data_IF_375904628652
#
_entry.id   IF_375904628652
#
_cell.length_a   1.000
_cell.length_b   1.000
_cell.length_c   1.000
_cell.angle_alpha   90.00
_cell.angle_beta   90.00
_cell.angle_gamma   90.00
#
_symmetry.space_group_name_H-M   'P 1'
#
loop_
_entity.id
_entity.type
_entity.pdbx_description
1 polymer ?
#
# COMPACT_ATOMS: atom_id res chain seq x y z
N UNK A 1 -54.86 -14.88 61.80
CA UNK A 1 -54.32 -15.73 63.11
C UNK A 1 -54.92 -17.19 63.34
N UNK A 2 -54.06 -18.17 63.63
CA UNK A 2 -54.94 -18.96 64.19
C UNK A 2 -55.79 -19.44 65.60
N UNK A 3 -56.40 -20.17 65.76
CA UNK A 3 -56.78 -19.89 67.56
C UNK A 3 -55.81 -19.87 68.62
N UNK A 4 -55.18 -19.51 68.32
CA UNK A 4 -54.25 -19.11 70.02
C UNK A 4 -53.54 -17.67 69.16
N UNK A 5 -53.95 -16.91 68.32
CA UNK A 5 -53.45 -15.53 68.02
C UNK A 5 -52.10 -15.80 67.49
N UNK A 6 -51.88 -16.52 67.02
CA UNK A 6 -50.36 -16.56 65.39
C UNK A 6 -50.93 -16.25 64.37
N UNK A 7 -49.94 -15.52 64.25
CA UNK A 7 -49.85 -14.86 62.46
C UNK A 7 -48.29 -15.78 62.14
N UNK A 8 -48.87 -16.65 61.08
CA UNK A 8 -48.28 -17.25 59.71
C UNK A 8 -48.02 -16.40 58.89
N UNK A 9 -46.89 -15.91 58.96
CA UNK A 9 -45.97 -14.89 57.71
C UNK A 9 -45.13 -16.36 56.89
N UNK A 10 -45.69 -16.36 55.84
CA UNK A 10 -45.02 -17.46 54.31
C UNK A 10 -43.88 -16.30 54.08
N UNK A 11 -42.61 -16.46 54.31
CA UNK A 11 -42.24 -15.55 53.69
C UNK A 11 -41.32 -16.14 52.79
N UNK A 12 -41.69 -16.31 51.69
CA UNK A 12 -41.16 -16.81 49.81
C UNK A 12 -40.10 -16.32 50.37
N UNK A 13 -39.20 -17.24 50.75
CA UNK A 13 -37.09 -17.17 50.47
C UNK A 13 -37.05 -17.34 48.57
N UNK A 14 -36.53 -16.15 48.28
CA UNK A 14 -35.86 -15.94 46.87
C UNK A 14 -35.35 -16.79 47.05
N UNK A 15 -35.22 -18.04 45.65
CA UNK A 15 -34.38 -18.69 45.62
C UNK A 15 -33.10 -17.91 44.70
N UNK A 16 -31.78 -17.78 45.29
CA UNK A 16 -30.50 -16.96 44.43
C UNK A 16 -29.87 -17.70 43.77
N UNK A 17 -29.65 -17.58 42.73
CA UNK A 17 -28.39 -18.39 41.70
C UNK A 17 -26.90 -18.12 42.32
N UNK A 18 -26.35 -19.46 42.44
CA UNK A 18 -25.01 -19.87 42.45
C UNK A 18 -23.79 -19.61 41.34
N UNK A 19 -24.37 -19.48 40.37
CA UNK A 19 -24.32 -19.59 38.87
C UNK A 19 -24.69 -18.44 37.99
N UNK A 20 -23.99 -17.57 37.42
CA UNK A 20 -24.87 -16.64 36.25
C UNK A 20 -25.27 -17.15 34.81
N UNK A 21 -26.52 -16.99 34.96
CA UNK A 21 -27.20 -18.08 33.76
C UNK A 21 -28.06 -17.12 32.75
N UNK A 22 -28.44 -17.00 31.64
CA UNK A 22 -28.59 -16.03 30.91
C UNK A 22 -30.51 -16.41 31.16
N UNK A 23 -30.75 -17.68 31.27
CA UNK A 23 -32.00 -18.31 31.07
C UNK A 23 -32.91 -18.08 32.17
N UNK A 24 -32.07 -17.54 33.51
CA UNK A 24 -32.66 -17.31 35.49
C UNK A 24 -33.19 -15.77 35.39
N UNK A 25 -34.37 -16.38 35.88
CA UNK A 25 -34.95 -14.75 36.63
C UNK A 25 -34.80 -14.46 37.82
N UNK A 26 -34.31 -15.55 38.60
CA UNK A 26 -33.78 -15.04 40.11
C UNK A 26 -32.53 -14.14 40.41
N UNK A 27 -32.42 -13.41 41.64
CA UNK A 27 -31.42 -12.55 41.52
C UNK A 27 -30.34 -13.76 41.76
N UNK A 28 -29.09 -13.35 41.34
CA UNK A 28 -27.01 -13.66 41.33
C UNK A 28 -27.10 -12.95 42.70
N UNK A 29 -26.23 -14.22 43.20
CA UNK A 29 -25.53 -13.51 44.44
C UNK A 29 -24.57 -12.68 44.31
N UNK A 30 -24.55 -11.59 45.24
CA UNK A 30 -23.32 -10.56 45.23
C UNK A 30 -21.96 -10.79 44.60
N UNK A 31 -21.42 -11.90 45.56
CA UNK A 31 -20.54 -12.65 45.38
C UNK A 31 -19.89 -13.61 44.03
N UNK A 32 -20.82 -13.84 43.32
CA UNK A 32 -21.01 -14.52 41.91
C UNK A 32 -20.49 -13.42 40.74
N UNK A 33 -21.33 -12.47 41.00
CA UNK A 33 -21.07 -10.94 39.98
C UNK A 33 -20.12 -10.84 40.39
N UNK A 34 -19.23 -10.47 41.64
CA UNK A 34 -18.11 -9.57 42.17
C UNK A 34 -17.05 -10.78 41.35
N UNK A 35 -16.86 -12.62 41.63
CA UNK A 35 -16.01 -13.01 40.76
C UNK A 35 -15.71 -13.03 39.65
N UNK A 36 -16.72 -12.82 38.64
CA UNK A 36 -16.94 -12.74 37.51
C UNK A 36 -16.30 -11.27 36.72
N UNK A 37 -16.71 -10.09 37.69
CA UNK A 37 -15.94 -8.79 37.52
C UNK A 37 -14.55 -8.77 37.03
N UNK A 38 -14.11 -10.29 38.64
CA UNK A 38 -12.48 -10.50 38.83
C UNK A 38 -11.82 -11.08 37.96
N UNK A 39 -12.58 -12.15 37.31
CA UNK A 39 -12.03 -12.95 36.03
C UNK A 39 -11.83 -12.10 34.73
N UNK A 40 -12.94 -11.35 34.91
CA UNK A 40 -12.82 -10.24 33.24
C UNK A 40 -11.89 -9.22 33.72
N UNK A 41 -11.18 -8.60 35.31
CA UNK A 41 -10.71 -7.88 35.17
C UNK A 41 -9.26 -8.31 35.02
N UNK A 42 -8.86 -9.90 35.55
CA UNK A 42 -8.10 -10.74 35.06
C UNK A 42 -7.76 -10.72 33.81
N UNK A 43 -8.67 -10.78 33.04
CA UNK A 43 -8.63 -11.42 31.75
C UNK A 43 -8.26 -10.49 30.29
N UNK A 44 -8.94 -9.17 31.29
CA UNK A 44 -9.10 -8.02 30.19
C UNK A 44 -7.46 -7.23 30.06
N UNK A 45 -7.17 -6.94 28.77
CA UNK A 45 -5.92 -6.33 28.40
C UNK A 45 -6.17 -4.85 28.75
N UNK A 46 -5.49 -4.33 29.68
CA UNK A 46 -5.09 -2.92 30.08
C UNK A 46 -4.01 -2.01 29.94
N UNK A 47 -2.94 -2.68 29.40
CA UNK A 47 -1.78 -2.30 29.32
C UNK A 47 -0.77 -3.12 28.31
N UNK A 48 -0.10 -2.38 27.45
CA UNK A 48 0.69 -3.02 27.04
C UNK A 48 2.26 -2.11 27.34
N UNK A 49 3.11 -3.09 27.92
CA UNK A 49 4.59 -2.78 27.94
C UNK A 49 5.74 -3.13 27.17
N UNK A 50 6.56 -2.32 26.65
CA UNK A 50 7.35 -2.70 25.93
C UNK A 50 8.55 -2.71 26.04
N UNK A 51 9.76 -3.89 26.33
CA UNK A 51 10.76 -4.11 26.87
C UNK A 51 11.85 -4.34 25.56
N UNK A 52 13.15 -3.85 25.84
CA UNK A 52 14.48 -4.50 25.13
C UNK A 52 15.18 -4.85 25.83
N UNK A 53 15.49 -6.61 25.03
CA UNK A 53 16.03 -7.30 25.72
C UNK A 53 17.35 -6.42 26.52
N UNK A 54 18.15 -7.24 27.20
CA UNK A 54 19.28 -6.80 27.38
C UNK A 54 20.82 -7.04 26.51
N UNK A 55 20.28 -7.71 25.51
CA UNK A 55 21.38 -8.20 24.06
C UNK A 55 20.89 -6.76 23.42
N UNK A 56 19.70 -6.31 23.40
CA UNK A 56 18.98 -5.52 22.15
C UNK A 56 18.29 -6.58 21.02
N UNK A 57 18.39 -8.19 21.38
CA UNK A 57 18.40 -8.60 20.03
C UNK A 57 16.57 -8.90 19.71
N UNK A 58 16.30 -8.80 20.87
CA UNK A 58 14.45 -8.68 20.89
C UNK A 58 14.01 -7.78 21.95
N UNK A 59 12.00 -7.27 21.44
CA UNK A 59 11.89 -6.29 22.12
C UNK A 59 10.90 -7.61 22.21
N UNK A 60 10.19 -7.50 23.65
CA UNK A 60 9.45 -8.10 24.81
C UNK A 60 7.85 -7.06 24.70
N UNK A 61 7.14 -7.57 24.22
CA UNK A 61 5.93 -7.10 24.36
C UNK A 61 5.08 -7.64 25.17
N UNK A 62 4.75 -7.13 26.50
CA UNK A 62 4.30 -7.80 27.58
C UNK A 62 2.91 -7.16 27.72
N UNK A 63 1.50 -8.04 27.41
CA UNK A 63 0.10 -7.21 27.69
C UNK A 63 0.21 -7.92 29.42
N UNK A 64 -0.74 -6.66 29.59
CA UNK A 64 -1.13 -6.74 31.63
C UNK A 64 -2.60 -6.14 31.64
N UNK A 65 -3.10 -6.79 32.56
CA UNK A 65 -4.06 -6.66 33.30
C UNK A 65 -4.45 -5.03 34.10
N UNK A 66 -5.57 -5.08 34.59
CA UNK A 66 -5.74 -3.23 35.55
C UNK A 66 -4.65 -3.70 36.80
N UNK A 67 -4.62 -4.85 36.86
CA UNK A 67 -3.73 -4.88 38.27
C UNK A 67 -2.03 -5.16 38.11
N UNK A 68 -2.00 -5.10 36.77
CA UNK A 68 -0.34 -5.06 36.40
C UNK A 68 0.34 -6.20 36.32
N UNK A 69 -0.39 -7.32 36.41
CA UNK A 69 -0.25 -8.69 36.08
C UNK A 69 0.01 -8.84 34.72
N UNK A 70 0.78 -10.00 33.88
CA UNK A 70 1.37 -10.39 32.87
C UNK A 70 0.35 -11.19 32.19
N UNK A 71 -0.37 -10.82 31.36
CA UNK A 71 -1.98 -12.17 30.57
C UNK A 71 -0.72 -12.67 29.56
N UNK A 72 -0.27 -12.01 28.78
CA UNK A 72 0.61 -13.22 27.70
C UNK A 72 1.74 -12.13 27.39
N UNK A 73 2.91 -12.78 27.02
CA UNK A 73 3.62 -11.77 26.11
C UNK A 73 4.00 -12.27 24.61
N UNK A 74 4.91 -11.40 24.13
CA UNK A 74 5.21 -11.88 22.64
C UNK A 74 6.87 -11.41 22.62
N UNK A 75 7.64 -12.64 22.19
CA UNK A 75 9.14 -11.73 21.73
C UNK A 75 9.04 -11.64 20.71
N UNK A 76 9.47 -10.14 20.56
CA UNK A 76 9.42 -9.76 19.01
C UNK A 76 10.97 -9.82 18.34
N UNK A 77 11.80 -10.49 17.76
CA UNK A 77 13.33 -10.84 17.62
C UNK A 77 13.13 -9.03 17.06
N UNK A 78 14.63 -8.36 17.57
CA UNK A 78 15.20 -7.31 16.44
C UNK A 78 15.79 -7.82 15.69
N UNK A 79 15.33 -7.75 13.90
CA UNK A 79 15.83 -8.10 13.00
C UNK A 79 17.13 -7.87 13.31
N UNK A 80 17.84 -8.71 12.95
CA UNK A 80 19.68 -8.32 12.68
C UNK A 80 20.17 -7.31 11.68
N UNK A 81 19.88 -6.23 12.06
CA UNK A 81 19.98 -5.24 11.49
C UNK A 81 19.98 -4.04 12.91
N UNK A 82 21.34 -3.81 13.51
CA UNK A 82 21.69 -2.66 14.30
C UNK A 82 22.17 -1.72 13.73
N UNK A 83 21.43 -0.94 13.24
CA UNK A 83 21.53 0.57 12.83
C UNK A 83 19.97 0.92 13.40
N UNK A 84 20.08 2.07 13.47
CA UNK A 84 19.53 3.54 13.63
C UNK A 84 18.48 3.54 12.40
N UNK A 85 17.38 3.08 12.53
CA UNK A 85 16.74 2.12 11.11
C UNK A 85 16.02 3.45 10.74
N UNK A 86 16.51 4.36 10.16
CA UNK A 86 15.81 4.83 8.40
C UNK A 86 15.61 3.40 7.55
N UNK A 87 14.53 3.76 7.47
CA UNK A 87 13.88 2.82 6.63
C UNK A 87 14.61 2.75 4.96
N UNK A 88 15.14 2.43 4.73
CA UNK A 88 16.13 3.05 3.28
C UNK A 88 14.85 2.75 2.23
N UNK A 89 14.28 4.29 2.06
CA UNK A 89 13.34 3.91 0.78
C UNK A 89 13.79 4.10 -0.28
N UNK A 90 13.34 3.41 -1.58
CA UNK A 90 13.85 3.31 -2.23
C UNK A 90 12.45 3.96 -3.65
N UNK A 91 12.75 4.50 -4.87
CA UNK A 91 11.68 5.01 -6.30
C UNK A 91 12.22 4.27 -7.36
N UNK A 92 11.10 3.93 -8.26
CA UNK A 92 11.45 3.98 -9.72
C UNK A 92 11.59 5.70 -10.64
N UNK A 93 12.72 5.32 -10.99
CA UNK A 93 12.92 6.88 -11.83
C UNK A 93 12.98 6.28 -13.76
N UNK A 94 11.51 6.81 -14.23
CA UNK A 94 11.82 6.60 -14.86
C UNK A 94 11.02 7.87 -16.30
N UNK A 95 11.79 8.11 -17.02
CA UNK A 95 11.49 9.61 -18.13
C UNK A 95 11.55 9.08 -19.33
N UNK A 96 10.56 9.56 -20.35
CA UNK A 96 10.15 9.05 -21.59
C UNK A 96 10.29 10.60 -22.21
N UNK A 97 10.93 10.77 -23.18
CA UNK A 97 10.78 11.30 -24.44
C UNK A 97 10.99 11.35 -25.91
N UNK A 98 10.23 11.96 -26.60
CA UNK A 98 10.59 11.98 -27.94
C UNK A 98 11.12 13.04 -28.76
N UNK A 99 12.02 12.30 -29.69
CA UNK A 99 13.16 13.56 -30.22
C UNK A 99 12.44 14.39 -30.83
N UNK A 100 11.13 14.12 -31.68
CA UNK A 100 10.48 15.41 -32.33
C UNK A 100 8.82 15.46 -31.64
N UNK A 101 8.50 16.13 -30.91
CA UNK A 101 7.16 16.28 -29.98
C UNK A 101 5.80 16.99 -31.90
N UNK A 102 6.51 17.26 -32.61
CA UNK A 102 5.69 18.01 -33.69
C UNK A 102 6.46 17.67 -35.07
N UNK A 103 5.59 16.71 -36.20
CA UNK A 103 6.26 16.26 -37.23
C UNK A 103 5.94 16.53 -38.08
N UNK A 104 5.63 16.88 -39.79
CA UNK A 104 4.85 16.49 -40.81
C UNK A 104 4.49 15.54 -40.81
N UNK A 105 3.43 15.23 -41.44
CA UNK A 105 3.08 13.98 -42.06
C UNK A 105 4.19 12.65 -43.31
N UNK A 106 4.74 11.75 -42.77
CA UNK A 106 5.54 10.76 -43.47
C UNK A 106 6.91 10.79 -42.37
N UNK A 107 7.10 12.12 -41.61
CA UNK A 107 8.25 12.68 -40.84
C UNK A 107 8.47 11.31 -39.83
N UNK A 108 9.64 11.17 -39.25
CA UNK A 108 10.37 10.30 -38.29
C UNK A 108 9.86 10.94 -36.90
N UNK A 109 9.91 9.84 -35.68
CA UNK A 109 10.26 10.48 -34.36
C UNK A 109 10.93 8.95 -33.87
N UNK A 110 11.48 9.29 -32.63
CA UNK A 110 12.16 7.74 -31.82
C UNK A 110 11.70 8.58 -30.65
N UNK A 111 11.20 7.40 -29.95
CA UNK A 111 10.88 7.14 -28.55
C UNK A 111 12.16 7.01 -28.02
N UNK A 112 12.55 7.86 -26.74
CA UNK A 112 13.70 7.22 -25.49
C UNK A 112 13.26 7.40 -24.26
N UNK A 113 13.53 5.92 -23.42
CA UNK A 113 13.00 6.12 -22.23
C UNK A 113 14.28 5.62 -21.23
N UNK A 114 14.39 5.63 -19.99
CA UNK A 114 15.63 5.73 -19.13
C UNK A 114 15.11 5.13 -18.03
N UNK A 115 15.56 4.29 -17.26
CA UNK A 115 15.23 3.42 -16.07
C UNK A 115 16.09 3.47 -15.28
N UNK A 116 15.65 3.91 -13.58
CA UNK A 116 16.43 3.42 -12.99
C UNK A 116 15.55 3.03 -11.69
N UNK A 117 16.66 2.48 -10.54
CA UNK A 117 16.06 1.91 -9.30
C UNK A 117 16.94 2.54 -7.81
N UNK A 118 16.29 3.70 -7.39
CA UNK A 118 17.47 4.10 -6.70
C UNK A 118 16.94 4.67 -5.08
N UNK A 119 17.63 4.41 -4.35
CA UNK A 119 17.58 4.77 -3.17
C UNK A 119 17.19 6.35 -2.95
N UNK A 120 16.19 6.65 -1.83
CA UNK A 120 15.42 8.02 -1.74
C UNK A 120 16.09 8.61 -0.31
N UNK A 121 16.83 7.84 0.55
CA UNK A 121 17.20 7.61 1.56
C UNK A 121 17.99 6.96 2.35
N UNK A 122 19.02 7.16 2.88
CA UNK A 122 20.03 6.57 3.75
C UNK A 122 21.38 7.28 3.03
N UNK A 123 22.53 6.86 3.36
CA UNK A 123 24.18 6.85 2.56
C UNK A 123 23.80 6.67 0.92
N UNK A 124 22.81 5.70 0.69
CA UNK A 124 23.14 5.47 -0.36
C UNK A 124 22.03 6.27 -1.38
N UNK A 125 21.43 7.22 -1.00
CA UNK A 125 20.83 8.25 -1.80
C UNK A 125 21.15 8.58 -3.08
N UNK A 126 20.33 8.65 -4.06
CA UNK A 126 20.53 8.46 -5.29
C UNK A 126 21.56 7.75 -5.93
N UNK A 127 21.89 6.45 -5.60
CA UNK A 127 22.41 5.46 -5.87
C UNK A 127 21.39 4.63 -6.37
N UNK A 128 22.17 3.86 -7.34
CA UNK A 128 21.42 2.79 -7.98
C UNK A 128 20.90 1.46 -7.41
N UNK A 129 19.77 1.18 -6.95
CA UNK A 129 19.99 -0.29 -6.38
C UNK A 129 20.26 -1.44 -7.08
N UNK A 130 20.47 -1.15 -8.37
CA UNK A 130 20.55 -2.55 -9.21
C UNK A 130 19.05 -3.20 -9.46
N UNK A 131 17.66 -3.15 -9.13
CA UNK A 131 16.66 -3.26 -9.56
C UNK A 131 15.80 -3.60 -10.74
N UNK A 132 16.09 -4.72 -11.12
CA UNK A 132 15.30 -4.81 -12.96
C UNK A 132 13.56 -4.44 -12.48
N UNK A 133 13.20 -4.48 -13.77
CA UNK A 133 11.67 -4.13 -13.60
C UNK A 133 11.19 -4.19 -15.16
N UNK A 134 10.23 -4.68 -15.00
CA UNK A 134 9.39 -5.33 -16.40
C UNK A 134 8.63 -3.69 -17.04
N UNK A 135 8.98 -3.01 -18.31
CA UNK A 135 8.76 -1.78 -18.88
C UNK A 135 7.51 -2.32 -20.05
N UNK A 136 6.53 -1.65 -19.47
CA UNK A 136 5.62 -1.67 -20.80
C UNK A 136 5.79 -0.42 -21.37
N UNK A 137 5.19 -0.20 -22.88
CA UNK A 137 5.54 0.34 -23.67
C UNK A 137 4.06 0.20 -24.50
N UNK A 138 3.53 1.87 -24.24
CA UNK A 138 1.90 1.54 -24.83
C UNK A 138 1.26 2.67 -26.01
N UNK A 139 1.34 2.84 -27.08
CA UNK A 139 0.83 3.65 -28.08
C UNK A 139 -0.16 3.61 -28.43
N UNK A 140 -0.63 4.98 -28.39
CA UNK A 140 -2.37 4.93 -28.45
C UNK A 140 -2.60 6.13 -29.37
N UNK A 141 -3.88 6.14 -29.86
CA UNK A 141 -4.32 7.28 -30.62
C UNK A 141 -5.46 7.30 -30.39
N UNK A 142 -5.82 8.33 -29.22
CA UNK A 142 -7.12 8.37 -28.62
C UNK A 142 -7.60 6.77 -27.86
N UNK A 143 -8.59 6.42 -28.22
CA UNK A 143 -8.78 4.85 -27.33
C UNK A 143 -8.34 4.18 -27.78
N UNK A 144 -7.40 4.05 -29.19
CA UNK A 144 -7.30 2.95 -29.78
C UNK A 144 -5.51 2.48 -29.59
N UNK A 145 -5.69 1.54 -28.84
CA UNK A 145 -3.95 0.86 -28.88
C UNK A 145 -3.35 0.47 -30.06
N UNK A 146 -2.47 1.12 -30.70
CA UNK A 146 -1.57 0.87 -32.08
C UNK A 146 -1.05 -0.25 -31.90
N UNK A 147 0.08 0.30 -30.36
CA UNK A 147 1.19 -1.12 -29.70
C UNK A 147 0.91 -0.88 -28.72
N UNK A 148 1.59 -1.80 -27.84
CA UNK A 148 1.72 -2.52 -26.11
C UNK A 148 2.67 -3.81 -26.64
N UNK A 149 3.87 -3.40 -25.68
CA UNK A 149 4.94 -5.02 -25.66
C UNK A 149 5.83 -4.36 -24.07
N UNK A 150 5.70 -4.99 -23.86
CA UNK A 150 6.22 -5.60 -22.26
C UNK A 150 7.85 -6.03 -22.71
N UNK A 151 8.98 -5.44 -21.71
CA UNK A 151 10.04 -6.26 -21.86
C UNK A 151 10.20 -6.45 -20.51
N UNK A 152 10.66 -7.58 -20.01
CA UNK A 152 10.84 -8.31 -18.38
C UNK A 152 12.15 -7.87 -18.49
N UNK A 153 13.13 -7.91 -16.82
CA UNK A 153 14.24 -7.63 -16.27
C UNK A 153 15.02 -6.59 -16.95
N UNK A 154 14.09 -5.72 -17.39
CA UNK A 154 14.87 -4.26 -18.07
C UNK A 154 16.03 -3.67 -16.54
N UNK A 155 17.32 -3.52 -16.91
CA UNK A 155 18.45 -3.19 -16.17
C UNK A 155 18.31 -1.65 -16.00
N UNK A 156 18.71 -1.26 -15.39
CA UNK A 156 19.06 0.62 -15.43
C UNK A 156 20.19 0.82 -16.47
N UNK A 157 19.07 2.16 -17.90
CA UNK A 157 19.63 2.07 -18.95
C UNK A 157 18.94 3.09 -19.85
N UNK A 158 19.49 3.55 -20.76
CA UNK A 158 18.83 4.23 -21.85
C UNK A 158 18.05 3.33 -22.81
N UNK A 159 17.00 3.50 -23.60
CA UNK A 159 16.37 2.72 -24.66
C UNK A 159 15.59 3.91 -25.60
N UNK A 160 15.43 2.93 -26.68
CA UNK A 160 14.92 3.67 -28.07
C UNK A 160 13.97 2.84 -28.82
N UNK A 161 12.85 3.28 -29.05
CA UNK A 161 12.09 2.93 -30.08
C UNK A 161 11.47 4.04 -31.10
N UNK A 162 11.59 3.15 -32.09
CA UNK A 162 10.92 3.54 -33.58
C UNK A 162 9.42 3.96 -33.36
N UNK A 163 9.18 5.17 -33.81
CA UNK A 163 7.91 5.31 -34.08
C UNK A 163 7.29 5.30 -35.21
N UNK A 164 7.67 5.30 -36.34
CA UNK A 164 7.90 5.59 -37.09
C UNK A 164 6.67 4.90 -38.08
N UNK A 165 6.36 3.68 -37.47
CA UNK A 165 5.24 2.82 -37.60
C UNK A 165 3.91 3.21 -37.36
N UNK A 166 3.71 4.13 -36.71
CA UNK A 166 2.60 4.14 -35.60
C UNK A 166 2.19 5.49 -35.60
N UNK A 167 3.02 6.45 -36.09
CA UNK A 167 2.62 7.76 -36.73
C UNK A 167 1.48 7.58 -37.76
N UNK A 168 0.62 8.37 -37.46
CA UNK A 168 -0.34 9.24 -38.62
C UNK A 168 -0.79 10.42 -38.13
N UNK A 169 -1.66 11.56 -39.46
CA UNK A 169 -1.97 12.61 -38.54
C UNK A 169 -2.69 12.84 -37.87
N UNK A 170 -2.62 13.81 -36.37
CA UNK A 170 -3.28 13.84 -35.66
C UNK A 170 -2.12 13.89 -34.01
N UNK A 171 -2.58 13.23 -33.18
CA UNK A 171 -2.14 13.14 -31.74
C UNK A 171 -2.11 11.36 -31.28
N UNK A 172 -0.55 11.20 -31.14
CA UNK A 172 -0.23 9.85 -31.09
C UNK A 172 0.19 9.72 -29.57
N UNK A 173 0.00 9.73 -28.50
CA UNK A 173 -0.12 9.18 -27.12
C UNK A 173 1.02 8.30 -26.36
N UNK A 174 1.96 8.35 -26.11
CA UNK A 174 3.06 7.52 -25.62
C UNK A 174 2.91 7.59 -23.96
N UNK A 175 2.82 6.00 -23.73
CA UNK A 175 3.18 5.90 -21.98
C UNK A 175 3.98 4.47 -22.03
N UNK A 176 4.69 4.74 -20.76
CA UNK A 176 5.65 3.68 -20.39
C UNK A 176 5.50 3.83 -19.00
N UNK A 177 5.61 2.18 -18.81
CA UNK A 177 4.85 1.91 -17.56
C UNK A 177 6.31 0.98 -17.06
N UNK A 178 6.89 1.42 -15.99
CA UNK A 178 7.85 0.07 -15.20
C UNK A 178 7.01 -0.44 -13.80
N UNK A 179 7.45 -0.97 -14.16
CA UNK A 179 6.48 -2.38 -12.73
C UNK A 179 8.08 -2.98 -12.18
N UNK A 180 8.27 -2.81 -10.67
CA UNK A 180 9.52 -3.94 -10.26
C UNK A 180 8.68 -4.17 -8.66
N UNK A 181 9.94 -4.85 -8.12
CA UNK A 181 9.75 -4.99 -6.57
C UNK A 181 10.53 -4.36 -5.91
N UNK A 182 10.12 -3.25 -4.94
CA UNK A 182 11.32 -2.66 -3.98
C UNK A 182 11.86 -3.92 -3.59
N UNK A 183 13.52 -3.49 -3.31
CA UNK A 183 14.18 -4.67 -2.51
C UNK A 183 14.30 -4.80 -0.83
N UNK A 184 14.06 -3.51 -0.53
CA UNK A 184 13.99 -3.27 0.66
C UNK A 184 13.01 -3.77 1.24
N UNK A 185 11.36 -3.32 0.90
CA UNK A 185 10.31 -3.38 1.57
C UNK A 185 9.37 -4.95 0.92
N UNK A 186 10.22 -5.64 -0.19
CA UNK A 186 9.24 -6.95 -0.69
C UNK A 186 7.99 -5.91 -1.69
N UNK A 187 7.38 -4.65 -1.35
CA UNK A 187 6.47 -4.22 -2.19
C UNK A 187 6.87 -3.70 -3.49
N UNK A 188 4.98 -4.57 -4.74
CA UNK A 188 5.18 -4.22 -5.39
C UNK A 188 5.95 -2.38 -5.70
N UNK A 189 5.75 -1.93 -6.78
CA UNK A 189 6.34 -0.32 -7.20
C UNK A 189 5.94 -0.20 -8.52
N UNK A 190 5.21 1.07 -9.40
CA UNK A 190 4.70 1.35 -10.29
C UNK A 190 4.76 2.47 -10.43
N UNK A 191 5.69 2.95 -12.00
CA UNK A 191 5.96 4.42 -12.12
C UNK A 191 5.71 4.52 -13.79
N UNK A 192 4.62 5.14 -13.69
CA UNK A 192 4.39 5.81 -15.49
C UNK A 192 5.36 7.44 -15.66
N UNK A 193 5.78 7.20 -16.98
CA UNK A 193 5.99 8.58 -17.70
C UNK A 193 5.24 8.56 -19.42
N UNK A 194 4.59 9.64 -19.47
CA UNK A 194 3.76 10.05 -20.68
C UNK A 194 4.73 11.19 -21.69
N UNK A 195 4.66 10.97 -22.95
CA UNK A 195 4.56 11.64 -23.75
C UNK A 195 4.26 11.86 -24.84
N UNK A 196 3.88 12.27 -26.22
CA UNK A 196 2.95 12.56 -27.32
C UNK A 196 4.08 13.25 -28.69
N UNK A 197 3.60 12.70 -29.48
CA UNK A 197 3.74 13.41 -30.68
C UNK A 197 2.65 13.77 -31.68
N UNK A 198 2.26 15.19 -31.91
CA UNK A 198 1.54 15.71 -33.44
C UNK A 198 2.20 15.64 -34.63
N UNK A 199 1.49 15.11 -35.68
CA UNK A 199 1.64 14.76 -36.66
C UNK A 199 0.75 15.90 -37.54
N UNK A 200 1.22 16.82 -38.19
CA UNK A 200 0.65 17.39 -38.90
C UNK A 200 0.64 17.18 -40.54
N UNK A 201 -0.80 17.34 -40.64
CA UNK A 201 -0.42 17.26 -42.54
C UNK A 201 -0.31 18.83 -43.49
N UNK A 202 0.51 19.22 -43.83
CA UNK A 202 0.47 20.14 -44.65
C UNK A 202 -0.15 20.14 -46.12
N UNK A 203 -1.23 20.91 -45.67
CA UNK A 203 -2.14 20.58 -46.81
C UNK A 203 -1.73 23.01 -47.76
N UNK A 204 -0.69 22.48 -48.89
CA UNK A 204 -0.49 23.84 -49.81
C UNK A 204 -2.46 24.18 -50.44
N UNK A 205 -2.50 24.91 -50.23
CA UNK A 205 -3.84 25.73 -50.64
C UNK A 205 -2.91 26.95 -51.87
N UNK A 206 -3.12 25.98 -52.70
CA UNK A 206 -2.58 27.30 -53.94
C UNK A 206 -3.87 28.21 -54.44
N UNK A 207 -3.77 29.32 -53.97
CA UNK A 207 -4.96 29.74 -54.87
C UNK A 207 -4.37 30.76 -56.29
N UNK A 208 -4.64 29.93 -57.03
CA UNK A 208 -4.78 31.02 -58.57
C UNK A 208 -5.37 32.08 -58.40
N UNK A 209 -4.09 33.23 -58.66
CA UNK A 209 -4.93 34.17 -58.71
C UNK A 209 -4.89 34.33 -60.51
N UNK A 210 -6.18 34.10 -60.63
CA UNK A 210 -6.47 34.26 -62.58
C UNK A 210 -6.46 35.73 -62.90
N UNK A 211 -5.24 36.47 -63.24
CA UNK A 211 -5.44 37.90 -63.63
C UNK A 211 -6.36 37.30 -65.05
N UNK A 212 -6.85 37.90 -65.32
CA UNK A 212 -8.01 37.72 -66.59
C UNK A 212 -7.51 39.57 -66.76
N UNK A 213 -6.83 39.20 -67.83
CA UNK A 213 -7.04 41.07 -68.92
C UNK A 213 -8.19 41.22 -69.67
#
# INVERSE_FOLDING_TARGET
>A
PDATGNVNVNVDILEVDETLSLDSTNPVENKVVTARFNEVDASTLFNVNAEVSEDETSVRLSFQNKSGAEITAVDIPAGSGGGSGETVATKIVLNAAVDNAIIKEGGNARLTYTYDHQYTTGDEKGESTGQKADITVTIRRGTTTMYSQTVSDVSKGSYELDLSSYLLVGNTDIYVVATTTDPTTGKKQTRQSFTSVKVVSLSLTSSYLSLIH
#
